data_IF_741432661988
#
_entry.id   IF_741432661988
#
_cell.length_a   1.000
_cell.length_b   1.000
_cell.length_c   1.000
_cell.angle_alpha   90.00
_cell.angle_beta   90.00
_cell.angle_gamma   90.00
#
_symmetry.space_group_name_H-M   'P 1'
#
loop_
_entity.id
_entity.type
_entity.pdbx_description
1 polymer ?
#
# COMPACT_ATOMS: atom_id res chain seq x y z
N UNK A 1 -30.46 -4.36 8.47
CA UNK A 1 -28.83 -3.62 7.92
C UNK A 1 -29.60 -1.92 7.76
N UNK A 2 -29.09 -0.90 8.57
CA UNK A 2 -29.50 0.32 8.44
C UNK A 2 -28.95 0.60 7.14
N UNK A 3 -29.34 1.13 5.85
CA UNK A 3 -28.77 1.62 4.60
C UNK A 3 -27.48 2.49 4.82
N UNK A 4 -26.19 2.14 3.94
CA UNK A 4 -25.48 2.67 4.40
C UNK A 4 -25.68 4.59 4.35
N UNK A 5 -25.45 5.36 5.03
CA UNK A 5 -25.73 6.97 4.99
C UNK A 5 -24.17 7.42 4.81
N UNK A 6 -23.68 7.62 3.82
CA UNK A 6 -22.61 7.53 3.01
C UNK A 6 -22.94 9.12 1.99
N UNK A 7 -21.65 10.03 1.64
CA UNK A 7 -21.68 10.76 0.70
C UNK A 7 -20.59 10.26 -0.24
N UNK A 8 -21.26 9.61 -1.40
CA UNK A 8 -20.18 9.00 -2.42
C UNK A 8 -18.74 9.88 -2.77
N UNK A 9 -19.15 11.24 -2.96
CA UNK A 9 -18.13 12.48 -3.36
C UNK A 9 -17.29 12.76 -2.37
N UNK A 10 -17.77 12.98 -1.11
CA UNK A 10 -16.75 12.91 0.37
C UNK A 10 -15.93 11.36 0.28
N UNK A 11 -16.59 10.59 0.14
CA UNK A 11 -15.91 8.97 0.34
C UNK A 11 -14.74 9.26 -0.57
N UNK A 12 -14.51 9.30 -2.09
CA UNK A 12 -14.11 9.54 -3.05
C UNK A 12 -12.68 10.49 -2.72
N UNK A 13 -12.84 11.65 -2.10
CA UNK A 13 -12.05 12.92 -1.56
C UNK A 13 -11.14 12.30 -0.34
N UNK A 14 -11.69 11.67 0.74
CA UNK A 14 -11.09 11.02 1.54
C UNK A 14 -10.00 9.74 0.71
N UNK A 15 -10.69 8.65 0.33
CA UNK A 15 -9.98 7.87 -0.39
C UNK A 15 -8.13 8.85 -1.65
N UNK A 16 -8.70 9.43 -1.89
CA UNK A 16 -7.78 10.40 -2.87
C UNK A 16 -6.69 10.39 -1.88
N UNK A 17 -7.38 11.57 -0.95
CA UNK A 17 -6.08 11.89 0.47
C UNK A 17 -5.57 10.67 1.11
N UNK A 18 -5.65 9.59 0.85
CA UNK A 18 -5.25 8.32 1.37
C UNK A 18 -4.73 7.89 0.27
N UNK A 19 -4.57 8.15 -1.08
CA UNK A 19 -3.76 7.36 -2.05
C UNK A 19 -2.61 8.35 -2.32
N UNK A 20 -2.90 9.79 -2.33
CA UNK A 20 -1.76 10.64 -1.69
C UNK A 20 -1.12 10.17 -0.77
N UNK A 21 -1.12 9.55 0.42
CA UNK A 21 -0.20 9.02 1.49
C UNK A 21 0.55 7.93 1.25
N UNK A 22 -0.34 7.22 0.58
CA UNK A 22 0.56 6.24 0.01
C UNK A 22 1.70 5.96 -0.97
N UNK A 23 1.32 7.19 -1.54
CA UNK A 23 1.85 8.31 -2.97
C UNK A 23 2.41 7.15 -4.49
N UNK A 24 2.85 7.71 -5.21
CA UNK A 24 2.85 7.47 -6.64
C UNK A 24 4.19 6.69 -6.80
N UNK A 25 5.02 6.13 -7.66
CA UNK A 25 6.46 6.09 -7.94
C UNK A 25 6.62 7.38 -8.71
N UNK A 26 8.44 7.51 -8.59
CA UNK A 26 9.26 8.48 -8.66
C UNK A 26 8.21 9.67 -8.14
N UNK A 27 7.04 10.23 -7.57
CA UNK A 27 6.74 10.90 -6.90
C UNK A 27 7.51 12.02 -6.00
N UNK A 28 8.53 11.26 -5.31
CA UNK A 28 9.11 11.34 -4.16
C UNK A 28 8.29 11.68 -2.89
N UNK A 29 7.22 11.88 -2.77
CA UNK A 29 6.20 11.74 -1.73
C UNK A 29 5.41 10.43 -1.33
N UNK A 30 4.75 10.59 -0.14
CA UNK A 30 4.03 9.36 0.26
C UNK A 30 5.09 8.41 1.07
N UNK A 31 4.37 6.94 1.78
CA UNK A 31 5.29 5.87 1.42
C UNK A 31 6.09 5.13 0.41
N UNK A 32 5.85 5.41 -0.37
CA UNK A 32 6.55 4.50 -2.01
C UNK A 32 8.07 6.02 -2.11
N UNK A 33 7.77 7.66 -2.40
CA UNK A 33 8.93 7.76 -2.30
C UNK A 33 9.75 7.99 -0.86
N UNK A 34 9.36 7.54 0.44
CA UNK A 34 10.19 7.03 1.45
C UNK A 34 10.82 6.07 1.41
N UNK A 35 9.94 4.57 0.75
CA UNK A 35 10.91 3.65 0.11
C UNK A 35 12.34 3.97 -0.57
N UNK A 36 11.94 4.68 -1.44
CA UNK A 36 12.71 4.72 -2.32
C UNK A 36 14.29 5.59 -1.91
N UNK A 37 13.78 7.08 -0.93
CA UNK A 37 15.02 7.66 -0.86
C UNK A 37 15.47 6.49 0.33
N UNK A 38 14.93 5.60 1.22
CA UNK A 38 15.61 4.82 2.43
C UNK A 38 16.51 3.62 1.39
N UNK A 39 15.94 3.29 0.67
CA UNK A 39 17.00 2.98 -0.30
C UNK A 39 18.50 3.03 -0.90
N UNK A 40 18.10 4.85 -1.31
CA UNK A 40 19.25 5.61 -1.54
C UNK A 40 20.21 5.86 -0.34
N UNK A 41 20.17 6.26 0.48
CA UNK A 41 20.23 6.17 1.87
C UNK A 41 21.45 5.11 2.47
N UNK A 42 20.46 3.63 2.35
CA UNK A 42 21.03 2.73 2.55
C UNK A 42 22.58 2.91 1.40
N UNK A 43 21.95 2.39 0.53
CA UNK A 43 23.46 2.50 -0.84
C UNK A 43 24.56 3.32 0.16
N UNK A 44 24.49 4.68 0.28
CA UNK A 44 25.19 5.85 0.75
C UNK A 44 25.83 5.11 2.04
N UNK A 45 24.97 4.76 2.91
CA UNK A 45 25.71 4.64 3.92
C UNK A 45 26.19 3.19 3.93
N UNK A 46 25.90 2.34 2.75
CA UNK A 46 27.17 1.60 2.69
C UNK A 46 28.53 1.10 1.75
N UNK A 47 28.38 2.55 1.09
CA UNK A 47 29.52 3.11 0.48
C UNK A 47 30.65 3.28 1.60
N UNK A 48 29.83 4.00 2.30
CA UNK A 48 31.29 5.28 2.44
C UNK A 48 31.36 4.16 4.14
N UNK A 49 30.57 3.56 4.56
CA UNK A 49 31.03 2.68 5.74
C UNK A 49 32.25 1.92 5.51
N UNK A 50 32.54 1.29 4.49
CA UNK A 50 33.53 0.43 3.69
C UNK A 50 33.71 -0.63 4.58
N UNK A 51 33.24 -1.31 5.08
CA UNK A 51 32.88 -2.28 5.98
C UNK A 51 31.75 -3.20 5.51
N UNK A 52 32.47 -4.67 5.32
CA UNK A 52 31.58 -5.95 4.88
C UNK A 52 30.77 -6.15 5.74
N UNK A 53 30.92 -5.86 6.93
CA UNK A 53 30.13 -6.32 8.30
C UNK A 53 29.12 -5.28 8.29
N UNK A 54 29.21 -4.40 8.24
CA UNK A 54 28.33 -2.99 8.00
C UNK A 54 27.02 -3.64 7.30
N UNK A 55 28.09 -3.78 5.61
CA UNK A 55 26.89 -3.61 4.27
C UNK A 55 25.70 -4.51 4.19
N UNK A 56 26.59 -5.88 5.22
CA UNK A 56 25.25 -7.06 5.67
C UNK A 56 24.52 -6.51 6.28
N UNK A 57 24.74 -6.03 7.58
CA UNK A 57 23.22 -5.59 8.35
C UNK A 57 22.49 -4.71 8.00
N UNK A 58 23.24 -3.77 6.83
CA UNK A 58 22.26 -2.81 6.18
C UNK A 58 21.75 -3.60 5.14
N UNK A 59 21.96 -4.66 4.47
CA UNK A 59 21.24 -5.24 3.59
C UNK A 59 20.08 -5.93 4.35
N UNK A 60 20.38 -6.82 5.55
CA UNK A 60 19.08 -7.48 6.13
C UNK A 60 18.65 -6.70 6.62
N UNK A 61 18.54 -5.50 7.22
CA UNK A 61 18.15 -4.32 7.81
C UNK A 61 16.83 -3.52 6.24
N UNK A 62 17.58 -3.46 5.19
CA UNK A 62 16.76 -3.34 4.09
C UNK A 62 15.60 -4.34 3.65
N UNK A 63 16.08 -5.26 3.39
CA UNK A 63 15.18 -6.51 2.99
C UNK A 63 14.06 -6.68 4.05
N UNK A 64 14.02 -6.50 5.57
CA UNK A 64 13.17 -6.50 6.03
C UNK A 64 12.20 -5.73 5.99
N UNK A 65 13.21 -3.81 5.89
CA UNK A 65 11.81 -2.73 6.32
C UNK A 65 10.85 -2.26 4.89
N UNK A 66 11.37 -3.21 3.95
CA UNK A 66 11.04 -2.97 2.27
C UNK A 66 10.27 -4.32 1.93
N UNK A 67 10.00 -5.24 3.01
CA UNK A 67 9.16 -6.13 3.10
C UNK A 67 7.98 -5.76 3.58
N UNK A 68 8.07 -4.99 5.28
CA UNK A 68 7.17 -4.37 6.14
C UNK A 68 6.13 -3.43 4.99
N UNK A 69 6.86 -2.35 4.84
CA UNK A 69 6.67 -1.14 4.22
C UNK A 69 5.90 -1.73 2.55
N UNK A 70 6.57 -2.57 2.00
CA UNK A 70 5.61 -3.24 0.75
C UNK A 70 4.01 -3.69 0.63
N UNK A 71 4.67 -4.61 2.04
CA UNK A 71 3.33 -5.07 2.24
C UNK A 71 1.98 -4.09 3.07
N UNK A 72 2.64 -2.88 3.75
CA UNK A 72 1.44 -1.63 3.74
C UNK A 72 0.66 -1.35 3.00
N UNK A 73 1.98 -1.02 1.88
CA UNK A 73 1.34 -0.20 0.72
C UNK A 73 0.56 -1.08 0.10
N UNK A 74 0.40 -2.81 -0.09
CA UNK A 74 -0.31 -3.41 -0.66
C UNK A 74 -1.96 -3.59 0.30
N UNK A 75 -1.99 -3.21 1.59
CA UNK A 75 -2.79 -3.26 2.22
C UNK A 75 -4.00 -2.12 1.78
N UNK A 76 -3.09 -0.81 2.07
CA UNK A 76 -3.11 0.12 1.68
C UNK A 76 -4.08 0.22 0.30
N UNK A 77 -3.67 -0.02 -0.50
CA UNK A 77 -4.27 -0.58 -1.97
C UNK A 77 -4.86 -0.73 -2.02
N UNK A 78 -5.24 -2.39 -1.43
CA UNK A 78 -6.30 -3.18 -1.31
C UNK A 78 -7.50 -2.59 -0.39
N UNK A 79 -7.44 -1.57 0.86
CA UNK A 79 -8.58 -1.16 1.45
C UNK A 79 -9.17 0.20 0.62
N UNK A 80 -8.05 0.60 0.05
CA UNK A 80 -8.52 2.16 -0.80
C UNK A 80 -9.24 1.63 -2.32
N UNK A 81 -8.81 0.11 -2.73
CA UNK A 81 -9.54 0.10 -3.51
C UNK A 81 -11.14 -0.05 -3.82
N UNK A 82 -11.25 -1.33 -2.25
CA UNK A 82 -12.39 -2.32 -2.05
C UNK A 82 -13.36 -1.10 -1.35
N UNK A 83 -12.55 -0.05 -0.93
CA UNK A 83 -13.67 1.24 -0.38
C UNK A 83 -13.96 1.83 -1.73
N UNK A 84 -13.15 2.18 -2.58
CA UNK A 84 -13.71 2.93 -3.99
C UNK A 84 -14.96 2.04 -4.63
N UNK A 85 -14.96 1.06 -4.71
CA UNK A 85 -16.08 -0.32 -5.35
C UNK A 85 -16.96 -0.40 -4.71
N UNK A 86 -17.20 -0.46 -2.81
CA UNK A 86 -18.42 -0.62 -2.32
C UNK A 86 -19.27 0.89 -2.77
N UNK A 87 -18.37 1.97 -2.59
CA UNK A 87 -18.86 3.14 -2.64
C UNK A 87 -19.75 3.56 -3.92
N UNK A 88 -18.86 3.25 -5.29
CA UNK A 88 -19.46 2.95 -6.26
C UNK A 88 -20.64 2.15 -6.40
N UNK A 89 -20.63 0.56 -5.73
CA UNK A 89 -21.91 -0.08 -6.12
C UNK A 89 -22.69 0.54 -5.06
N UNK A 90 -22.75 0.82 -4.11
CA UNK A 90 -23.41 1.60 -3.51
C UNK A 90 -24.34 2.86 -4.03
N UNK A 91 -23.49 3.63 -4.97
CA UNK A 91 -24.26 4.82 -5.32
C UNK A 91 -25.13 4.20 -6.76
N UNK A 92 -24.82 3.29 -7.43
CA UNK A 92 -25.35 2.55 -8.28
C UNK A 92 -26.70 1.13 -8.09
N UNK A 93 -27.04 1.50 -6.79
CA UNK A 93 -28.20 0.54 -5.89
C UNK A 93 -27.84 -0.84 -5.44
N UNK A 94 -26.44 -1.13 -5.67
CA UNK A 94 -25.93 -2.66 -6.11
C UNK A 94 -25.67 -2.77 -4.46
N UNK A 95 -26.64 -2.92 -3.61
CA UNK A 95 -26.32 -3.09 -2.08
C UNK A 95 -25.62 -4.25 -1.81
N UNK A 96 -25.74 -5.17 -2.50
CA UNK A 96 -25.11 -6.74 -2.19
C UNK A 96 -23.43 -6.31 -2.68
N UNK A 97 -23.05 -5.97 -3.80
CA UNK A 97 -21.82 -5.89 -4.48
C UNK A 97 -21.23 -4.86 -3.25
N UNK A 98 -21.72 -4.22 -3.00
CA UNK A 98 -21.47 -2.72 -2.01
C UNK A 98 -20.77 -3.33 -0.99
N UNK A 99 -21.93 -4.47 0.06
CA UNK A 99 -21.23 -5.33 0.81
C UNK A 99 -20.19 -6.00 0.81
N UNK A 100 -20.19 -7.14 0.02
CA UNK A 100 -18.78 -7.64 -0.59
C UNK A 100 -17.96 -7.08 -0.81
N UNK A 101 -17.69 -5.97 -1.87
CA UNK A 101 -16.85 -5.24 -1.90
C UNK A 101 -16.05 -4.58 -0.28
N UNK A 102 -16.79 -4.30 0.19
CA UNK A 102 -16.38 -3.85 1.35
C UNK A 102 -16.25 -4.74 2.50
N UNK A 103 -16.71 -6.08 2.34
CA UNK A 103 -16.10 -7.24 3.36
C UNK A 103 -14.51 -7.40 3.14
N UNK A 104 -14.27 -7.60 1.66
CA UNK A 104 -13.00 -7.73 1.07
C UNK A 104 -12.30 -6.56 1.07
N UNK A 105 -12.26 -5.32 1.30
CA UNK A 105 -11.39 -4.53 1.27
C UNK A 105 -10.47 -4.82 2.79
N UNK A 106 -9.28 -4.48 1.95
CA UNK A 106 -7.80 -4.84 3.10
C UNK A 106 -7.34 -6.40 2.82
N UNK A 107 -8.31 -6.67 2.54
CA UNK A 107 -7.70 -8.35 2.04
C UNK A 107 -6.69 -8.36 1.09
N UNK A 108 -5.68 -9.07 1.35
CA UNK A 108 -4.36 -8.96 0.48
C UNK A 108 -4.05 -10.35 -0.14
N UNK A 109 -4.15 -11.21 -1.28
CA UNK A 109 -3.83 -12.30 -1.31
C UNK A 109 -3.03 -12.92 -1.22
N UNK A 110 -2.64 -14.33 -0.88
CA UNK A 110 -1.26 -14.55 -0.65
C UNK A 110 -0.67 -14.43 -2.06
N UNK A 111 0.77 -13.94 -1.91
CA UNK A 111 1.30 -14.00 -3.15
C UNK A 111 1.66 -15.62 -3.70
N UNK A 112 1.56 -15.96 -4.82
CA UNK A 112 1.41 -16.98 -5.67
C UNK A 112 2.71 -17.46 -5.51
N UNK A 113 2.71 -19.16 -5.11
CA UNK A 113 4.18 -19.63 -5.36
C UNK A 113 4.71 -19.24 -6.52
N UNK A 114 6.25 -19.24 -6.53
CA UNK A 114 7.06 -18.52 -7.07
C UNK A 114 7.70 -20.37 -7.74
N UNK A 115 7.01 -20.40 -9.26
CA UNK A 115 7.66 -21.58 -9.86
C UNK A 115 9.59 -21.59 -9.73
N UNK A 116 9.68 -22.98 -8.77
CA UNK A 116 10.85 -23.30 -8.28
C UNK A 116 11.97 -23.43 -9.65
N UNK A 117 12.90 -22.56 -10.01
CA UNK A 117 13.83 -22.56 -10.85
C UNK A 117 14.86 -23.55 -10.49
#
# INVERSE_FOLDING_TARGET
>A
MSAWDIRPNEVLTVLETVMGHVGEEGSGGGLIGGMERLETNLMDASEHAASPVVSMALGEFAEHVFGVTGDMVRLAGSGIEGAGEATNHYNNGNLEMAAESQANAGEIPPDEPQPNL
#
